data_IF_362666634472
#
_entry.id   IF_362666634472
#
_cell.length_a   1.000
_cell.length_b   1.000
_cell.length_c   1.000
_cell.angle_alpha   90.00
_cell.angle_beta   90.00
_cell.angle_gamma   90.00
#
_symmetry.space_group_name_H-M   'P 1'
#
loop_
_entity.id
_entity.type
_entity.pdbx_description
1 polymer ?
#
# COMPACT_ATOMS: atom_id res chain seq x y z
N UNK A 1 32.93 1.23 4.60
CA UNK A 1 31.58 0.24 4.44
C UNK A 1 31.14 1.46 3.52
N UNK A 2 29.85 0.48 2.60
CA UNK A 2 29.08 1.13 2.08
C UNK A 2 27.91 1.79 3.12
N UNK A 3 27.20 3.04 3.49
CA UNK A 3 26.50 2.86 4.27
C UNK A 3 25.30 3.52 3.59
N UNK A 4 24.94 3.04 2.54
CA UNK A 4 23.96 3.55 1.75
C UNK A 4 22.84 2.25 1.45
N UNK A 5 23.26 1.43 2.19
CA UNK A 5 21.79 0.18 2.55
C UNK A 5 20.27 -0.06 3.23
N UNK A 6 19.48 -0.31 2.50
CA UNK A 6 18.11 -0.20 3.12
C UNK A 6 17.31 -1.23 2.50
N UNK A 7 15.96 -1.48 3.38
CA UNK A 7 14.52 -1.89 2.39
C UNK A 7 13.44 -0.98 2.70
N UNK A 8 12.58 -1.39 1.89
CA UNK A 8 11.63 -0.41 1.88
C UNK A 8 10.33 -1.16 2.21
N UNK A 9 9.39 -0.72 3.16
CA UNK A 9 8.47 -1.35 3.43
C UNK A 9 7.15 -1.40 2.18
N UNK A 10 7.23 -2.86 2.00
CA UNK A 10 5.96 -2.75 0.49
C UNK A 10 4.69 -3.37 0.87
N UNK A 11 3.85 -2.61 0.20
CA UNK A 11 2.36 -3.15 0.05
C UNK A 11 1.97 -3.65 -1.40
N UNK A 12 2.75 -2.81 -2.59
CA UNK A 12 2.21 -3.17 -3.91
C UNK A 12 1.39 -1.92 -4.45
N UNK A 13 1.08 -1.09 -3.41
CA UNK A 13 0.38 0.22 -3.37
C UNK A 13 1.05 0.83 -4.10
N UNK A 14 0.31 2.47 -4.47
CA UNK A 14 1.27 3.62 -5.04
C UNK A 14 1.78 4.46 -4.09
N UNK A 15 1.86 4.47 -2.71
CA UNK A 15 3.06 5.11 -1.69
C UNK A 15 4.39 4.06 -1.22
N UNK A 16 4.00 2.96 -1.22
CA UNK A 16 5.24 2.30 -1.20
C UNK A 16 5.72 2.41 -2.50
N UNK A 17 5.16 2.33 -3.56
CA UNK A 17 6.02 2.38 -5.18
C UNK A 17 6.49 3.79 -4.80
N UNK A 18 5.83 5.15 -4.61
CA UNK A 18 6.71 6.49 -4.54
C UNK A 18 7.45 6.33 -4.04
N UNK A 19 7.90 6.04 -2.29
CA UNK A 19 9.14 5.62 -1.49
C UNK A 19 9.83 4.87 -1.89
N UNK A 20 9.39 4.10 -2.66
CA UNK A 20 10.88 3.23 -3.60
C UNK A 20 11.36 3.73 -4.23
N UNK A 21 10.83 4.61 -5.11
CA UNK A 21 10.98 5.48 -6.12
C UNK A 21 12.25 6.60 -6.00
N UNK A 22 10.92 7.26 -4.59
CA UNK A 22 12.27 8.35 -4.12
C UNK A 22 13.70 8.19 -3.35
N UNK A 23 13.37 6.69 -2.73
CA UNK A 23 14.76 6.65 -2.04
C UNK A 23 16.12 5.86 -3.27
N UNK A 24 15.55 5.18 -4.12
CA UNK A 24 16.54 4.72 -5.15
C UNK A 24 17.21 6.66 -5.98
N UNK A 25 16.23 7.12 -5.97
CA UNK A 25 16.88 8.72 -6.64
C UNK A 25 17.76 9.43 -5.97
N UNK A 26 17.74 9.15 -4.83
CA UNK A 26 18.86 8.96 -3.89
C UNK A 26 20.19 8.76 -3.74
N UNK A 27 20.42 7.66 -4.63
CA UNK A 27 21.29 6.76 -5.13
C UNK A 27 21.76 5.57 -3.53
N UNK A 28 20.83 5.93 -3.14
CA UNK A 28 20.56 4.65 -1.58
C UNK A 28 20.20 3.28 -2.58
N UNK A 29 20.87 2.13 -1.95
CA UNK A 29 21.06 0.90 -2.22
C UNK A 29 19.55 -0.08 -1.41
N UNK A 30 18.68 0.05 -1.93
CA UNK A 30 17.15 -0.62 -1.51
C UNK A 30 17.66 -2.16 -2.24
N UNK A 31 18.12 -3.01 -1.35
CA UNK A 31 18.70 -4.58 -0.96
C UNK A 31 17.55 -5.80 -0.61
N UNK A 32 16.23 -4.94 -0.44
CA UNK A 32 15.29 -5.54 0.39
C UNK A 32 13.43 -4.87 0.13
N UNK A 33 12.50 -5.30 -0.24
CA UNK A 33 10.95 -5.34 -0.22
C UNK A 33 10.65 -6.18 0.87
N UNK A 34 9.86 -5.34 2.28
CA UNK A 34 9.52 -6.09 3.13
C UNK A 34 7.97 -6.11 3.28
N UNK A 35 7.25 -6.99 2.59
CA UNK A 35 5.81 -7.07 2.30
C UNK A 35 4.97 -7.98 3.81
N UNK A 36 4.48 -7.27 4.53
CA UNK A 36 3.78 -7.78 5.43
C UNK A 36 2.22 -8.61 5.65
N UNK A 37 1.78 -9.63 5.45
CA UNK A 37 0.61 -9.96 4.59
C UNK A 37 -0.23 -10.21 5.78
N UNK A 38 -1.24 -9.98 5.70
CA UNK A 38 -2.60 -10.58 6.89
C UNK A 38 -2.55 -12.17 6.29
N UNK A 39 -3.71 -12.72 7.78
CA UNK A 39 -3.62 -14.22 7.62
C UNK A 39 -4.09 -15.30 6.17
N UNK A 40 -4.49 -14.40 5.48
CA UNK A 40 -4.87 -14.95 4.31
C UNK A 40 -3.63 -15.68 3.11
N UNK A 41 -2.17 -14.76 3.63
CA UNK A 41 -1.03 -15.24 2.88
C UNK A 41 -0.59 -15.03 1.55
N UNK A 42 -1.95 -14.57 0.82
CA UNK A 42 -1.75 -14.37 -0.64
C UNK A 42 0.00 -14.01 -0.98
N UNK A 43 0.71 -14.37 -2.28
CA UNK A 43 1.94 -14.06 -2.57
C UNK A 43 2.10 -13.11 -3.66
N UNK A 44 2.48 -11.83 -3.41
CA UNK A 44 3.05 -10.78 -4.30
C UNK A 44 4.37 -11.37 -4.91
N UNK A 45 4.67 -10.63 -6.05
CA UNK A 45 5.90 -11.48 -6.77
C UNK A 45 5.85 -10.26 -8.41
N UNK A 46 6.49 -8.74 -8.31
CA UNK A 46 6.40 -7.90 -9.90
C UNK A 46 7.82 -7.43 -9.83
N UNK A 47 8.67 -7.37 -8.78
CA UNK A 47 9.92 -6.40 -8.87
C UNK A 47 11.19 -7.29 -8.88
N UNK A 48 12.07 -6.64 -9.27
CA UNK A 48 13.77 -6.96 -9.21
C UNK A 48 14.07 -6.99 -8.17
N UNK A 49 13.73 -6.33 -7.24
CA UNK A 49 14.06 -6.12 -5.09
C UNK A 49 13.42 -7.93 -4.91
N UNK A 50 14.50 -8.06 -4.10
CA UNK A 50 13.68 -9.51 -2.99
C UNK A 50 12.95 -9.52 -2.40
N UNK A 51 11.65 -9.95 -2.37
CA UNK A 51 10.37 -9.67 -1.73
C UNK A 51 10.61 -10.62 -0.50
N UNK A 52 10.68 -9.98 0.74
CA UNK A 52 10.24 -10.98 2.16
C UNK A 52 8.79 -10.63 2.40
N UNK A 53 8.25 -11.68 2.57
CA UNK A 53 7.09 -12.07 2.73
C UNK A 53 6.89 -12.44 3.99
N UNK A 54 6.20 -12.20 5.17
CA UNK A 54 5.72 -12.35 6.36
C UNK A 54 4.10 -12.68 6.68
N UNK A 55 3.69 -13.50 6.76
CA UNK A 55 2.41 -13.50 6.96
C UNK A 55 1.96 -13.77 8.84
N UNK A 56 1.28 -12.54 9.17
CA UNK A 56 0.74 -12.15 10.58
C UNK A 56 -1.16 -12.09 10.36
N UNK A 57 -1.31 -11.85 11.85
CA UNK A 57 -2.24 -11.57 12.34
C UNK A 57 -2.71 -9.94 12.79
N UNK A 58 -3.75 -9.33 13.05
CA UNK A 58 -3.53 -7.78 13.47
C UNK A 58 -2.72 -7.93 14.82
N UNK A 59 -3.09 -8.67 15.82
CA UNK A 59 -2.48 -8.84 16.53
C UNK A 59 -0.91 -8.51 17.31
N UNK A 60 -0.49 -9.84 15.93
CA UNK A 60 0.85 -9.60 15.55
C UNK A 60 2.13 -8.98 15.04
N UNK A 61 1.49 -7.96 14.34
CA UNK A 61 1.82 -7.21 13.12
C UNK A 61 3.13 -6.46 13.89
N UNK A 62 2.85 -5.85 15.22
CA UNK A 62 3.88 -5.07 15.47
C UNK A 62 5.09 -6.25 16.20
N UNK A 63 5.38 -7.17 16.76
CA UNK A 63 5.78 -7.71 17.16
C UNK A 63 6.67 -8.44 16.10
N UNK A 64 6.07 -9.17 14.98
CA UNK A 64 6.66 -9.63 13.96
C UNK A 64 7.17 -8.85 13.10
N UNK A 65 6.44 -7.01 12.74
CA UNK A 65 7.39 -6.58 12.29
C UNK A 65 8.91 -5.66 12.91
N UNK A 66 8.70 -6.14 14.19
CA UNK A 66 9.67 -6.08 14.88
C UNK A 66 10.99 -6.82 14.73
N UNK A 67 10.71 -7.74 14.84
CA UNK A 67 11.39 -9.71 14.28
C UNK A 67 11.90 -9.70 12.96
N UNK A 68 10.95 -9.06 11.67
CA UNK A 68 12.14 -9.12 10.51
C UNK A 68 13.31 -7.97 10.51
N UNK A 69 12.58 -6.66 11.57
CA UNK A 69 13.48 -5.68 11.04
C UNK A 69 14.92 -5.58 11.90
N UNK A 70 14.62 -6.67 13.29
CA UNK A 70 15.98 -7.22 13.88
C UNK A 70 16.81 -8.52 12.76
N UNK A 71 15.75 -9.10 12.15
CA UNK A 71 16.58 -9.80 10.89
C UNK A 71 17.44 -9.09 9.72
N UNK A 72 17.09 -7.93 9.13
CA UNK A 72 17.38 -7.62 8.37
C UNK A 72 18.89 -6.56 8.98
N UNK A 73 18.48 -6.02 10.05
CA UNK A 73 20.04 -5.28 10.55
C UNK A 73 21.08 -6.45 10.77
N UNK A 74 20.84 -7.75 11.59
CA UNK A 74 21.77 -8.77 11.26
C UNK A 74 22.33 -8.99 9.76
N UNK A 75 21.81 -8.66 8.88
CA UNK A 75 22.18 -8.39 7.40
C UNK A 75 22.96 -7.32 7.01
N UNK A 76 23.30 -6.41 7.82
CA UNK A 76 23.64 -5.31 7.44
C UNK A 76 22.64 -4.00 6.78
N UNK A 77 21.65 -4.00 7.40
CA UNK A 77 20.40 -3.37 7.05
C UNK A 77 20.64 -1.98 7.93
N UNK A 78 20.73 -1.07 7.76
CA UNK A 78 20.59 0.41 8.55
C UNK A 78 19.49 1.25 8.58
N UNK A 79 18.87 1.70 7.35
CA UNK A 79 17.53 2.06 7.15
C UNK A 79 16.20 1.61 6.69
N UNK A 80 15.46 1.82 7.28
CA UNK A 80 13.99 1.37 6.61
C UNK A 80 13.28 2.91 6.14
N UNK A 81 12.70 2.64 4.56
CA UNK A 81 11.78 3.49 4.33
C UNK A 81 10.63 3.26 4.15
N UNK A 82 9.51 4.43 4.15
CA UNK A 82 8.00 3.78 4.87
C UNK A 82 7.50 4.69 3.39
N UNK A 83 6.01 4.28 3.55
CA UNK A 83 5.19 5.20 2.59
C UNK A 83 4.03 5.83 3.02
N UNK A 84 3.91 5.65 4.63
CA UNK A 84 2.92 6.54 5.41
C UNK A 84 2.92 7.76 4.39
N UNK A 85 1.80 8.57 3.91
CA UNK A 85 1.37 9.96 3.91
C UNK A 85 -0.27 10.69 5.09
N UNK A 86 0.57 10.91 5.80
CA UNK A 86 -0.08 11.42 7.28
C UNK A 86 -0.91 10.46 8.14
N UNK A 87 -0.63 9.94 9.11
CA UNK A 87 -1.57 9.27 9.48
C UNK A 87 -1.41 9.35 10.83
N UNK A 88 -2.50 10.65 11.46
CA UNK A 88 -2.97 10.27 12.94
C UNK A 88 -4.25 11.32 13.63
N UNK A 89 -4.08 12.04 12.77
CA UNK A 89 -4.65 13.50 13.26
C UNK A 89 -6.56 13.83 13.28
N UNK A 90 -6.16 13.31 11.23
CA UNK A 90 -7.33 13.83 10.90
C UNK A 90 -9.11 12.81 11.17
N UNK A 91 -8.73 11.47 11.12
CA UNK A 91 -9.56 10.27 10.87
C UNK A 91 -10.38 10.88 12.75
N UNK A 92 -9.74 10.87 13.63
CA UNK A 92 -10.53 11.12 14.95
C UNK A 92 -11.80 12.34 14.95
N UNK A 93 -10.91 13.57 14.20
CA UNK A 93 -11.54 14.57 14.10
C UNK A 93 -12.59 14.34 13.57
N UNK A 94 -12.86 14.10 12.19
CA UNK A 94 -14.21 13.74 11.33
C UNK A 94 -14.91 13.04 11.94
N UNK A 95 -14.60 11.64 12.28
CA UNK A 95 -15.26 11.03 13.18
C UNK A 95 -16.43 11.47 14.45
N UNK A 96 -15.41 12.32 15.29
CA UNK A 96 -15.82 13.24 16.16
C UNK A 96 -16.96 14.20 15.75
N UNK A 97 -16.31 14.62 14.94
CA UNK A 97 -17.18 16.07 14.16
C UNK A 97 -18.65 15.54 13.69
N UNK A 98 -18.31 14.32 13.01
CA UNK A 98 -19.89 13.89 12.56
C UNK A 98 -20.58 13.32 13.24
N UNK A 99 -20.33 12.98 14.36
CA UNK A 99 -21.05 12.16 15.56
C UNK A 99 -21.39 13.53 16.15
N UNK A 100 -21.01 14.53 16.44
CA UNK A 100 -21.36 15.66 17.20
C UNK A 100 -22.60 16.50 16.36
N UNK A 101 -22.33 16.51 15.13
CA UNK A 101 -23.42 17.46 14.54
C UNK A 101 -23.80 16.28 13.65
N UNK A 102 -24.20 15.06 13.66
CA UNK A 102 -25.64 13.98 13.37
C UNK A 102 -25.46 13.81 12.14
N UNK A 103 -24.80 13.94 11.58
CA UNK A 103 -24.13 13.93 9.94
C UNK A 103 -23.59 12.53 9.46
N UNK A 104 -24.53 11.49 8.47
CA UNK A 104 -24.16 10.49 8.26
C UNK A 104 -23.02 10.56 7.50
N UNK A 105 -22.10 9.90 7.71
CA UNK A 105 -20.69 10.23 6.99
C UNK A 105 -21.44 9.25 5.89
N UNK A 106 -21.42 9.83 4.88
CA UNK A 106 -21.34 8.97 3.51
C UNK A 106 -19.94 8.86 2.59
N UNK A 107 -19.35 7.83 3.34
CA UNK A 107 -17.89 8.00 2.20
C UNK A 107 -18.60 7.16 1.21
N UNK A 108 -18.78 7.58 0.16
CA UNK A 108 -19.39 7.28 -1.26
C UNK A 108 -18.14 6.63 -2.16
N UNK A 109 -17.39 5.47 -1.54
CA UNK A 109 -16.69 5.15 -2.28
C UNK A 109 -17.70 3.73 -3.23
N UNK A 110 -17.87 4.04 -4.38
CA UNK A 110 -18.64 3.62 -5.63
C UNK A 110 -17.87 2.43 -5.68
N UNK A 111 -18.91 1.41 -5.15
CA UNK A 111 -17.96 -0.59 -5.81
C UNK A 111 -17.68 0.01 -7.53
N UNK A 112 -18.65 1.15 -8.34
CA UNK A 112 -18.04 0.99 -9.75
C UNK A 112 -16.58 1.54 -9.90
N UNK A 113 -16.09 2.09 -8.44
CA UNK A 113 -14.41 2.42 -8.69
C UNK A 113 -13.30 1.29 -8.55
N UNK A 114 -13.92 0.02 -8.48
CA UNK A 114 -13.03 -1.11 -8.28
C UNK A 114 -12.57 -1.44 -9.61
N UNK A 115 -10.79 -1.27 -9.68
CA UNK A 115 -10.42 -1.87 -10.76
C UNK A 115 -10.03 -0.73 -11.91
N UNK A 116 -10.75 0.63 -11.75
CA UNK A 116 -10.12 1.79 -11.91
C UNK A 116 -9.22 2.35 -12.23
N UNK A 117 -8.27 2.80 -13.11
CA UNK A 117 -7.06 3.30 -13.14
C UNK A 117 -6.95 4.88 -12.15
N UNK A 118 -5.82 4.98 -11.26
CA UNK A 118 -5.96 6.21 -11.44
C UNK A 118 -5.32 7.16 -12.43
N UNK A 119 -5.90 8.02 -12.66
CA UNK A 119 -5.89 9.09 -13.67
C UNK A 119 -6.86 10.35 -13.88
N UNK A 120 -6.52 11.47 -14.62
CA UNK A 120 -6.66 12.77 -14.13
C UNK A 120 -8.31 12.70 -14.01
N UNK A 121 -9.22 11.66 -14.69
CA UNK A 121 -10.59 11.78 -14.95
C UNK A 121 -10.68 11.06 -13.33
N UNK A 122 -10.21 10.45 -13.04
CA UNK A 122 -10.54 9.21 -11.94
C UNK A 122 -10.20 10.70 -10.78
N UNK A 123 -9.03 11.15 -10.74
CA UNK A 123 -8.31 12.47 -9.64
C UNK A 123 -9.38 13.45 -9.43
N UNK A 124 -9.86 13.83 -10.55
CA UNK A 124 -11.63 14.79 -11.27
C UNK A 124 -12.39 14.69 -10.32
N UNK A 125 -12.78 13.62 -10.09
CA UNK A 125 -13.97 12.58 -9.31
C UNK A 125 -13.41 12.65 -8.37
N UNK A 126 -12.84 12.00 -7.17
CA UNK A 126 -11.78 11.87 -6.10
C UNK A 126 -12.16 13.35 -5.47
N UNK A 127 -11.51 14.17 -5.84
CA UNK A 127 -11.51 15.60 -5.86
C UNK A 127 -13.07 16.97 -5.07
N UNK A 128 -14.18 15.67 -5.58
CA UNK A 128 -15.46 15.94 -5.22
C UNK A 128 -15.60 15.73 -3.87
N UNK A 129 -15.34 14.37 -3.60
CA UNK A 129 -15.65 13.71 -2.13
C UNK A 129 -14.80 14.17 -1.22
N UNK A 130 -15.46 13.86 0.11
CA UNK A 130 -15.16 14.68 1.11
C UNK A 130 -13.84 13.67 1.88
N UNK A 131 -13.65 12.56 1.21
CA UNK A 131 -12.42 12.38 2.30
C UNK A 131 -10.87 12.43 1.65
N UNK A 132 -9.77 12.17 1.85
CA UNK A 132 -8.57 12.62 1.08
C UNK A 132 -8.41 12.03 -0.10
N UNK A 133 -7.99 12.82 -1.05
CA UNK A 133 -8.08 12.23 -2.49
C UNK A 133 -6.36 11.01 -2.64
N UNK A 134 -5.52 11.33 -2.02
CA UNK A 134 -4.54 10.07 -1.72
C UNK A 134 -5.44 8.80 -1.27
N UNK A 135 -6.72 9.22 -0.86
CA UNK A 135 -7.00 7.73 -0.23
C UNK A 135 -6.39 7.29 1.61
N UNK A 136 -6.05 8.58 1.94
CA UNK A 136 -5.51 8.46 3.40
C UNK A 136 -6.68 7.84 4.36
N UNK A 137 -6.41 7.17 5.08
CA UNK A 137 -7.32 6.94 6.47
C UNK A 137 -7.86 5.75 5.51
N UNK A 138 -7.62 5.16 5.17
CA UNK A 138 -8.18 3.84 4.19
C UNK A 138 -9.43 4.00 3.17
N UNK A 139 -9.12 5.44 2.57
CA UNK A 139 -10.46 5.64 1.98
C UNK A 139 -10.39 4.87 0.74
N UNK A 140 -9.48 4.52 0.32
CA UNK A 140 -9.35 3.54 -0.43
C UNK A 140 -7.57 2.89 -0.67
N UNK A 141 -7.76 1.88 -1.49
CA UNK A 141 -6.29 1.32 -1.67
C UNK A 141 -6.33 0.90 -3.49
N UNK A 142 -4.84 0.69 -3.44
CA UNK A 142 -4.24 0.69 -5.29
C UNK A 142 -3.43 0.13 -4.87
N UNK A 143 -3.42 -0.45 -6.29
CA UNK A 143 -2.45 -1.74 -6.79
C UNK A 143 -1.58 -1.21 -7.72
N UNK A 144 -0.62 -1.08 -7.99
CA UNK A 144 0.37 -0.74 -9.20
C UNK A 144 0.95 -1.61 -10.51
N UNK A 145 0.55 -1.41 -11.48
CA UNK A 145 0.85 -2.56 -12.12
C UNK A 145 1.84 -2.13 -13.23
N UNK A 146 1.94 -0.93 -13.34
CA UNK A 146 3.48 -0.88 -14.14
C UNK A 146 4.20 0.94 -13.63
N UNK A 147 5.26 0.79 -13.76
CA UNK A 147 6.52 2.29 -12.88
C UNK A 147 7.60 2.18 -13.32
N UNK A 148 8.28 3.35 -12.97
CA UNK A 148 9.34 3.23 -13.59
C UNK A 148 10.62 2.23 -12.70
N UNK A 149 10.11 1.80 -11.57
CA UNK A 149 10.30 0.63 -10.98
C UNK A 149 10.31 -0.90 -11.50
N UNK A 150 9.30 -1.26 -12.43
CA UNK A 150 8.89 -2.23 -13.29
C UNK A 150 9.70 -2.31 -14.49
N UNK A 151 10.55 -3.78 -14.93
CA UNK A 151 11.06 -4.21 -16.19
C UNK A 151 10.07 -4.12 -17.03
N UNK A 152 9.06 -5.38 -16.27
CA UNK A 152 7.33 -5.41 -17.35
C UNK A 152 6.19 -5.21 -16.37
N UNK A 153 5.48 -4.90 -16.87
CA UNK A 153 4.42 -4.55 -16.57
C UNK A 153 3.48 -5.72 -16.14
N UNK A 154 2.27 -5.53 -15.44
CA UNK A 154 1.64 -6.44 -14.77
C UNK A 154 0.44 -6.32 -15.88
N UNK A 155 -0.13 -7.32 -16.37
CA UNK A 155 -1.05 -7.45 -16.64
C UNK A 155 -2.33 -8.21 -15.80
N UNK A 156 -3.33 -7.79 -15.31
CA UNK A 156 -4.12 -8.37 -14.66
C UNK A 156 -5.55 -9.01 -15.42
N UNK A 157 -5.25 -10.20 -15.75
CA UNK A 157 -6.30 -11.22 -16.48
C UNK A 157 -7.89 -11.62 -16.09
N UNK A 158 -7.91 -11.89 -14.91
CA UNK A 158 -8.71 -11.92 -13.86
C UNK A 158 -8.95 -11.21 -12.42
N UNK A 159 -10.27 -10.71 -12.36
CA UNK A 159 -10.08 -10.33 -11.38
C UNK A 159 -11.59 -10.69 -10.60
N UNK A 160 -12.08 -10.52 -9.39
CA UNK A 160 -13.33 -10.75 -8.32
C UNK A 160 -13.59 -9.93 -7.40
N UNK A 161 -14.57 -9.10 -7.36
CA UNK A 161 -15.16 -8.30 -6.84
C UNK A 161 -15.74 -8.71 -5.16
N UNK A 162 -15.73 -8.80 -4.21
CA UNK A 162 -15.26 -9.35 -2.82
C UNK A 162 -16.11 -8.43 -2.06
N UNK A 163 -16.60 -8.40 -1.14
CA UNK A 163 -17.30 -7.88 0.26
C UNK A 163 -16.64 -8.53 1.38
N UNK A 164 -16.14 -7.90 2.27
CA UNK A 164 -15.73 -7.98 3.44
C UNK A 164 -15.50 -7.29 4.59
N UNK A 165 -17.19 -7.49 5.43
CA UNK A 165 -17.76 -6.85 6.06
C UNK A 165 -18.32 -5.43 5.60
N UNK A 166 -17.59 -4.00 6.05
CA UNK A 166 -18.56 -3.50 4.90
C UNK A 166 -17.43 -2.76 3.94
N UNK A 167 -16.36 -3.34 3.60
CA UNK A 167 -15.34 -2.81 2.62
C UNK A 167 -15.77 -4.03 1.46
N UNK A 168 -15.43 -3.14 0.38
CA UNK A 168 -15.49 -3.72 -1.23
C UNK A 168 -13.76 -3.66 -1.79
N UNK A 169 -13.91 -5.10 -2.01
CA UNK A 169 -12.29 -5.43 -2.77
C UNK A 169 -12.36 -5.65 -3.98
N UNK A 170 -11.28 -5.41 -4.75
CA UNK A 170 -10.96 -6.44 -5.94
C UNK A 170 -10.16 -7.35 -6.02
N UNK A 171 -10.24 -8.57 -6.06
CA UNK A 171 -9.23 -9.81 -5.70
C UNK A 171 -8.61 -9.53 -7.04
N UNK A 172 -7.41 -10.10 -7.33
CA UNK A 172 -6.65 -10.12 -8.84
C UNK A 172 -6.55 -11.50 -8.50
N UNK A 173 -7.49 -12.38 -9.10
CA UNK A 173 -7.19 -13.87 -9.24
C UNK A 173 -5.99 -14.22 -10.25
N UNK A 174 -5.87 -13.65 -11.36
CA UNK A 174 -4.59 -13.99 -12.04
C UNK A 174 -4.21 -12.65 -12.76
N UNK A 175 -2.43 -12.38 -12.77
CA UNK A 175 -2.28 -11.66 -13.63
C UNK A 175 -0.79 -12.19 -14.60
N UNK A 176 -0.28 -11.37 -15.15
CA UNK A 176 0.81 -12.03 -15.84
C UNK A 176 1.83 -10.81 -16.26
N UNK A 177 3.06 -11.38 -16.47
CA UNK A 177 4.01 -9.89 -16.67
C UNK A 177 4.32 -9.73 -18.34
N UNK A 178 3.93 -8.64 -18.53
CA UNK A 178 4.23 -8.31 -20.13
C UNK A 178 5.68 -7.38 -20.33
#
# INVERSE_FOLDING_TARGET
MNENKSFVSWSGGKDSSLACLRILETGCEVLYLLNLLDESGERERAHDIPLIQVNLSWEMYEPEFNAAVRRLKREGIERGVFGDIGIHEHRAWVERVSEELAIELATRVNQDWLGRRIDESFISELQKCDFHAAGESGAYHSFVINGPLFRRRIRVSETERVRHGDHWFLDIKRGELE
#
